data_IF_762316683267
#
_entry.id   IF_762316683267
#
_cell.length_a   1.000
_cell.length_b   1.000
_cell.length_c   1.000
_cell.angle_alpha   90.00
_cell.angle_beta   90.00
_cell.angle_gamma   90.00
#
_symmetry.space_group_name_H-M   'P 1'
#
loop_
_entity.id
_entity.type
_entity.pdbx_description
1 polymer ?
#
# COMPACT_ATOMS: atom_id res chain seq x y z
N UNK A 1 21.65 13.85 3.02
CA UNK A 1 21.58 15.27 2.48
C UNK A 1 19.79 15.34 3.11
N UNK A 2 19.53 15.30 4.36
CA UNK A 2 17.88 15.83 4.90
C UNK A 2 17.56 17.06 4.49
N UNK A 3 16.54 16.85 3.58
CA UNK A 3 15.64 17.84 3.19
C UNK A 3 14.63 17.78 4.43
N UNK A 4 14.32 18.42 5.22
CA UNK A 4 13.16 18.67 6.12
C UNK A 4 11.81 18.30 5.83
N UNK A 5 11.35 17.12 6.58
CA UNK A 5 10.22 16.53 6.32
C UNK A 5 8.88 17.63 5.95
N UNK A 6 8.68 18.99 6.67
CA UNK A 6 7.84 19.79 5.98
C UNK A 6 7.67 20.44 4.86
N UNK A 7 9.24 20.02 4.15
CA UNK A 7 9.83 20.66 3.06
C UNK A 7 8.64 19.35 1.81
N UNK A 8 9.09 18.08 2.23
CA UNK A 8 8.55 17.07 1.32
C UNK A 8 7.05 17.01 1.55
N UNK A 9 6.62 17.45 2.82
CA UNK A 9 4.94 17.69 2.62
C UNK A 9 4.17 18.98 1.56
N UNK A 10 5.26 20.00 1.48
CA UNK A 10 4.90 21.34 0.47
C UNK A 10 4.97 20.86 -0.73
N UNK A 11 5.90 20.02 -0.94
CA UNK A 11 6.17 19.47 -2.40
C UNK A 11 5.57 18.82 -2.85
N UNK A 12 4.37 17.64 -2.00
CA UNK A 12 3.68 16.64 -2.40
C UNK A 12 2.30 17.23 -2.67
N UNK A 13 2.04 18.45 -1.97
CA UNK A 13 0.45 18.83 -2.24
C UNK A 13 0.71 20.20 -3.25
N UNK A 14 1.94 20.68 -3.68
CA UNK A 14 2.22 20.81 -4.90
C UNK A 14 2.05 20.24 -6.17
N UNK A 15 2.40 19.20 -6.39
CA UNK A 15 2.58 18.41 -7.39
C UNK A 15 1.24 17.72 -7.25
N UNK A 16 0.17 17.77 -6.42
CA UNK A 16 -1.27 17.07 -6.35
C UNK A 16 -1.79 18.23 -6.54
N UNK A 17 -1.19 20.04 -6.40
CA UNK A 17 -2.60 20.76 -6.65
C UNK A 17 -2.47 20.92 -8.54
N UNK A 18 -1.05 20.59 -8.62
CA UNK A 18 -0.72 20.97 -10.35
C UNK A 18 -1.56 19.86 -11.08
N UNK A 19 -1.75 18.33 -10.43
CA UNK A 19 -2.51 17.59 -11.37
C UNK A 19 -3.97 17.49 -11.40
N UNK A 20 -4.34 17.77 -10.15
CA UNK A 20 -5.85 18.41 -10.12
C UNK A 20 -6.21 19.41 -11.15
N UNK A 21 -5.31 20.59 -11.29
CA UNK A 21 -5.62 21.91 -11.95
C UNK A 21 -5.38 21.95 -13.27
N UNK A 22 -4.70 20.54 -13.85
CA UNK A 22 -4.25 20.51 -15.03
C UNK A 22 -5.23 19.10 -15.93
N UNK A 23 -6.52 18.80 -15.16
CA UNK A 23 -7.17 17.68 -15.48
C UNK A 23 -6.76 16.41 -16.34
N UNK A 24 -5.63 16.03 -15.69
CA UNK A 24 -4.57 15.11 -16.20
C UNK A 24 -5.43 14.02 -16.38
N UNK A 25 -5.43 13.15 -17.68
CA UNK A 25 -6.17 12.10 -17.74
C UNK A 25 -4.78 10.85 -17.13
N UNK A 26 -4.92 10.57 -16.49
CA UNK A 26 -4.03 9.97 -15.69
C UNK A 26 -3.75 8.18 -15.84
N UNK A 27 -2.81 7.93 -16.04
CA UNK A 27 -2.33 6.16 -16.63
C UNK A 27 -2.56 5.25 -15.17
N UNK A 28 -2.00 4.40 -15.65
CA UNK A 28 -1.65 3.59 -14.33
C UNK A 28 -0.62 3.79 -14.12
N UNK A 29 0.78 3.97 -14.32
CA UNK A 29 1.72 4.82 -14.01
C UNK A 29 1.31 5.67 -13.28
N UNK A 30 0.93 6.49 -14.07
CA UNK A 30 0.81 8.12 -12.51
C UNK A 30 0.14 7.72 -11.45
N UNK A 31 -0.94 6.90 -11.47
CA UNK A 31 -1.70 6.83 -10.29
C UNK A 31 -0.72 5.80 -9.60
N UNK A 32 0.31 4.99 -9.92
CA UNK A 32 1.23 4.47 -9.12
C UNK A 32 2.33 5.12 -8.11
N UNK A 33 2.65 6.42 -9.05
CA UNK A 33 3.74 7.10 -8.83
C UNK A 33 2.96 8.37 -7.89
N UNK A 34 1.85 8.67 -7.38
CA UNK A 34 1.17 9.15 -6.79
C UNK A 34 1.20 8.59 -5.43
N UNK A 35 0.96 6.94 -5.25
CA UNK A 35 0.73 6.48 -4.27
C UNK A 35 1.92 6.27 -3.67
N UNK A 36 3.12 6.10 -4.28
CA UNK A 36 4.49 6.49 -3.71
C UNK A 36 4.68 7.76 -3.64
N UNK A 37 4.34 9.04 -3.75
CA UNK A 37 4.93 10.12 -3.14
C UNK A 37 3.70 10.26 -1.87
N UNK A 38 2.39 10.07 -2.05
CA UNK A 38 1.71 9.79 -0.62
C UNK A 38 1.96 8.66 0.51
N UNK A 39 2.78 7.69 -0.03
CA UNK A 39 3.44 6.63 0.95
C UNK A 39 4.50 7.84 1.67
N UNK A 40 5.63 8.39 0.95
CA UNK A 40 6.84 8.51 1.16
C UNK A 40 6.51 10.20 2.02
N UNK A 41 5.15 11.09 1.68
CA UNK A 41 4.61 11.97 2.48
C UNK A 41 3.91 11.43 3.78
N UNK A 42 3.71 10.43 4.58
CA UNK A 42 2.98 9.65 5.19
C UNK A 42 1.80 9.52 5.08
N UNK A 43 1.04 9.79 4.06
CA UNK A 43 -0.56 10.14 3.65
C UNK A 43 -0.74 8.88 2.90
N UNK A 44 -0.83 7.65 4.07
CA UNK A 44 -1.23 6.48 3.92
C UNK A 44 -2.62 6.18 3.11
N UNK A 45 -3.56 6.96 2.91
CA UNK A 45 -5.30 6.81 2.94
C UNK A 45 -5.04 6.96 1.26
N UNK A 46 -4.12 8.08 1.08
CA UNK A 46 -3.99 8.60 -0.33
C UNK A 46 -3.08 7.55 -1.14
N UNK A 47 -2.15 7.06 -0.44
CA UNK A 47 -1.22 6.23 -0.79
C UNK A 47 -2.22 4.47 -1.53
N UNK A 48 -3.23 4.14 -0.62
CA UNK A 48 -3.62 3.30 -0.82
C UNK A 48 -4.55 3.85 -2.06
N UNK A 49 -6.17 5.22 -1.93
CA UNK A 49 -6.23 5.23 -3.23
C UNK A 49 -5.58 5.26 -4.78
N UNK A 50 -4.31 5.61 -4.71
CA UNK A 50 -3.77 5.82 -5.44
C UNK A 50 -2.96 4.89 -6.32
N UNK A 51 -2.57 3.73 -5.32
CA UNK A 51 -2.02 2.48 -5.60
C UNK A 51 -3.51 1.68 -6.06
N UNK A 52 -4.63 1.68 -5.62
CA UNK A 52 -5.48 0.93 -6.08
C UNK A 52 -5.84 1.00 -7.57
N UNK A 53 -5.60 2.40 -7.45
CA UNK A 53 -6.01 2.78 -9.18
C UNK A 53 -5.11 2.28 -10.55
N UNK A 54 -3.79 2.32 -9.79
CA UNK A 54 -2.80 1.66 -10.52
C UNK A 54 -2.81 0.27 -10.29
N UNK A 55 -3.49 -0.44 -9.57
CA UNK A 55 -3.32 -1.97 -9.56
C UNK A 55 -4.81 -3.01 -11.24
N UNK A 56 -4.26 -3.36 -11.10
CA UNK A 56 -5.11 -4.33 -12.29
C UNK A 56 -6.47 -4.80 -11.31
N UNK A 57 -7.30 -4.46 -11.57
CA UNK A 57 -8.55 -5.13 -10.90
C UNK A 57 -9.84 -6.66 -11.23
N UNK A 58 -8.84 -6.41 -12.79
CA UNK A 58 -9.56 -7.65 -13.21
C UNK A 58 -8.22 -9.07 -12.69
N UNK A 59 -7.23 -8.71 -12.67
CA UNK A 59 -6.33 -9.77 -12.49
C UNK A 59 -5.88 -9.40 -10.90
N UNK A 60 -6.24 -9.15 -9.97
CA UNK A 60 -6.02 -8.51 -8.70
C UNK A 60 -5.13 -9.90 -8.04
N UNK A 61 -3.70 -9.17 -8.08
CA UNK A 61 -2.37 -9.49 -6.96
C UNK A 61 -1.72 -10.67 -7.96
N UNK A 62 -2.34 -10.26 -9.14
CA UNK A 62 -1.71 -11.73 -10.17
C UNK A 62 0.18 -11.14 -10.89
N UNK A 63 1.09 -11.86 -10.60
CA UNK A 63 2.24 -11.01 -11.16
C UNK A 63 2.29 -10.32 -12.34
N UNK A 64 1.61 -11.75 -13.34
CA UNK A 64 1.63 -11.38 -14.62
C UNK A 64 1.46 -9.92 -15.02
N UNK A 65 0.53 -9.35 -14.26
CA UNK A 65 -0.36 -8.40 -14.33
C UNK A 65 0.27 -6.76 -13.90
N UNK A 66 0.46 -7.33 -12.77
CA UNK A 66 0.91 -6.06 -11.49
C UNK A 66 3.02 -6.43 -10.84
N UNK A 67 3.30 -5.34 -11.57
CA UNK A 67 4.38 -5.47 -10.90
C UNK A 67 4.90 -6.13 -9.46
N UNK A 68 5.97 -7.01 -8.95
CA UNK A 68 6.16 -7.54 -8.02
C UNK A 68 6.39 -6.52 -6.68
N UNK A 69 6.83 -5.34 -6.76
CA UNK A 69 7.35 -3.79 -6.10
C UNK A 69 6.35 -3.29 -6.06
N UNK A 70 5.54 -3.37 -6.45
CA UNK A 70 4.29 -2.61 -6.69
C UNK A 70 3.59 -3.07 -5.89
N UNK A 71 2.96 -4.50 -6.10
CA UNK A 71 2.17 -5.01 -5.16
C UNK A 71 2.83 -5.06 -3.42
N UNK A 72 4.32 -5.06 -3.49
CA UNK A 72 4.44 -5.41 -2.04
C UNK A 72 4.52 -4.20 -1.09
N UNK A 73 4.51 -3.05 -2.41
CA UNK A 73 4.09 -1.84 -1.50
C UNK A 73 3.05 -1.62 -0.82
N UNK A 74 2.06 -1.98 -1.91
CA UNK A 74 0.48 -1.92 -1.59
C UNK A 74 0.24 -2.62 -0.16
N UNK A 75 0.66 -3.91 -0.18
CA UNK A 75 0.50 -4.90 0.83
C UNK A 75 1.24 -3.99 2.23
N UNK A 76 2.54 -3.50 2.24
CA UNK A 76 2.99 -2.78 3.00
C UNK A 76 1.95 -1.16 3.36
N UNK A 77 1.54 -0.62 2.53
CA UNK A 77 0.41 0.19 2.61
C UNK A 77 -0.70 0.00 3.83
N UNK A 78 -1.29 -1.54 3.45
CA UNK A 78 -2.28 -2.29 3.74
C UNK A 78 -2.22 -2.54 5.37
N UNK A 79 -0.92 -2.90 5.04
CA UNK A 79 -0.21 -3.08 6.91
C UNK A 79 -0.77 -1.96 7.91
N UNK A 80 0.28 -0.89 6.91
CA UNK A 80 -0.24 0.14 7.92
C UNK A 80 -0.67 0.68 8.37
N UNK A 81 -1.72 0.33 8.22
CA UNK A 81 -3.44 0.92 8.11
C UNK A 81 -4.62 -0.22 8.86
N UNK A 82 -3.51 -1.50 9.04
CA UNK A 82 -4.32 -2.69 9.58
C UNK A 82 -5.59 -3.37 8.82
N UNK A 83 -5.05 -2.98 7.55
CA UNK A 83 -5.81 -3.87 6.90
C UNK A 83 -4.95 -5.27 6.01
N UNK A 84 -5.12 -5.95 7.49
CA UNK A 84 -4.67 -7.35 7.69
C UNK A 84 -4.49 -8.39 6.36
N UNK A 85 -5.79 -8.66 5.78
CA UNK A 85 -6.34 -9.62 5.18
C UNK A 85 -5.63 -9.07 4.16
N UNK A 86 -6.20 -8.00 3.49
CA UNK A 86 -5.78 -7.20 2.02
C UNK A 86 -3.91 -6.84 1.63
N UNK A 87 -3.01 -6.95 2.70
CA UNK A 87 -1.99 -7.41 2.77
C UNK A 87 -1.78 -8.51 2.79
N UNK A 88 -2.22 -9.78 3.41
CA UNK A 88 -2.05 -10.98 3.71
C UNK A 88 -2.39 -11.75 2.00
N UNK A 89 -2.89 -11.43 1.33
CA UNK A 89 -3.54 -11.81 0.04
C UNK A 89 -2.57 -11.49 -0.79
N UNK A 90 -2.14 -10.41 -0.73
CA UNK A 90 -1.19 -9.74 -1.60
C UNK A 90 0.08 -10.24 -1.43
N UNK A 91 0.81 -10.70 -0.55
CA UNK A 91 1.76 -11.66 0.19
C UNK A 91 1.93 -13.07 -0.13
N UNK A 92 0.55 -13.92 0.07
CA UNK A 92 0.04 -15.03 -0.21
C UNK A 92 0.42 -15.42 -1.70
N UNK A 93 0.06 -13.88 -2.49
CA UNK A 93 0.13 -14.27 -4.02
C UNK A 93 1.84 -14.22 -4.21
N UNK A 94 2.27 -13.11 -3.97
CA UNK A 94 3.85 -12.63 -4.54
C UNK A 94 4.64 -13.98 -3.35
N UNK A 95 4.40 -14.38 -2.37
CA UNK A 95 5.14 -15.78 -1.98
C UNK A 95 4.78 -17.10 -2.63
N UNK A 96 4.15 -17.15 -3.65
CA UNK A 96 4.20 -18.58 -4.39
C UNK A 96 5.24 -18.25 -5.59
N UNK A 97 5.81 -17.10 -5.42
CA UNK A 97 6.54 -16.46 -6.84
C UNK A 97 8.39 -16.48 -6.11
N UNK A 98 8.30 -15.95 -4.79
CA UNK A 98 9.38 -15.31 -4.22
C UNK A 98 9.30 -15.87 -2.78
N UNK A 99 10.31 -16.82 -2.52
CA UNK A 99 10.66 -17.37 -1.39
C UNK A 99 10.62 -16.80 -0.39
N UNK A 100 11.61 -15.57 -0.40
CA UNK A 100 11.62 -14.55 0.72
C UNK A 100 10.46 -13.77 1.37
N UNK A 101 9.39 -14.02 0.55
CA UNK A 101 8.75 -13.36 1.22
C UNK A 101 7.62 -13.72 2.09
N UNK A 102 7.95 -14.99 2.34
CA UNK A 102 7.93 -16.62 3.25
C UNK A 102 7.20 -15.74 4.82
N UNK A 103 8.39 -15.05 5.20
CA UNK A 103 8.97 -14.44 6.24
C UNK A 103 8.09 -13.45 6.67
N UNK A 104 8.05 -12.26 5.90
CA UNK A 104 7.56 -11.12 5.35
C UNK A 104 5.75 -11.90 6.28
N UNK A 105 5.49 -12.54 5.41
CA UNK A 105 3.90 -12.92 5.54
C UNK A 105 3.44 -13.84 6.54
N UNK A 106 4.09 -14.24 7.33
CA UNK A 106 4.18 -15.01 8.43
C UNK A 106 4.84 -14.24 9.45
N UNK A 107 5.46 -13.14 10.00
CA UNK A 107 5.28 -11.81 10.48
C UNK A 107 4.19 -10.93 10.46
N UNK A 108 3.76 -10.70 9.71
CA UNK A 108 2.51 -10.26 9.39
C UNK A 108 1.15 -11.12 9.79
N UNK A 109 1.03 -12.52 9.78
CA UNK A 109 0.05 -13.05 10.06
C UNK A 109 -0.18 -13.26 11.38
N UNK A 110 1.42 -13.26 12.35
CA UNK A 110 0.92 -13.29 13.52
C UNK A 110 0.78 -12.26 14.37
N UNK A 111 0.64 -10.90 13.89
CA UNK A 111 0.45 -9.64 14.25
C UNK A 111 -1.27 -9.69 13.86
N UNK A 112 -1.38 -10.21 12.98
CA UNK A 112 -3.02 -10.31 12.94
C UNK A 112 -3.83 -10.89 13.87
N UNK A 113 -3.41 -12.17 13.87
CA UNK A 113 -3.48 -13.42 14.83
C UNK A 113 -3.36 -13.15 15.81
N UNK A 114 -2.63 -11.99 16.88
CA UNK A 114 -2.73 -11.13 18.29
C UNK A 114 -3.65 -10.39 18.33
N UNK A 115 -4.12 -9.40 17.40
CA UNK A 115 -5.07 -8.52 17.16
C UNK A 115 -6.49 -8.36 17.13
N UNK A 116 -6.79 -9.62 16.32
CA UNK A 116 -7.99 -10.36 16.75
C UNK A 116 -8.37 -11.24 17.80
N UNK A 117 -7.11 -11.48 18.74
CA UNK A 117 -7.33 -12.40 19.52
C UNK A 117 -7.48 -11.45 20.72
N UNK A 118 -7.16 -10.33 21.08
CA UNK A 118 -7.50 -9.12 21.93
C UNK A 118 -8.54 -8.32 21.60
N UNK A 119 -9.24 -8.48 20.32
CA UNK A 119 -10.43 -7.78 20.37
C UNK A 119 -11.62 -8.95 20.61
N UNK A 120 -10.94 -9.97 20.60
CA UNK A 120 -13.01 -10.84 20.79
C UNK A 120 -12.58 -11.29 22.75
N UNK A 121 -11.33 -11.22 23.29
CA UNK A 121 -11.63 -11.14 24.51
C UNK A 121 -12.15 -9.60 24.74
N UNK A 122 -12.56 -8.63 24.43
CA UNK A 122 -13.30 -7.20 24.58
C UNK A 122 -14.81 -7.57 24.69
N UNK A 123 -15.24 -8.74 24.00
CA UNK A 123 -16.93 -9.05 24.04
C UNK A 123 -17.05 -9.89 24.96
N UNK A 124 -16.60 -10.16 26.16
CA UNK A 124 -17.28 -11.59 27.03
C UNK A 124 -16.87 -10.49 28.74
N UNK A 125 -17.94 -9.55 28.49
CA UNK A 125 -18.39 -8.77 29.71
C UNK A 125 -20.52 -9.00 29.90
#
# INVERSE_FOLDING_TARGET
SGVPYEKTKDLVAKVESFIYDTQWNRTRRDSALLGELALYSGRTIKAIYYLERARDKGNKNKIETNDPAFLLKLAYVYYLREYYSESLEILFALGKHFTGIRLLQNNFQSIYSYKQRGSGEAFIE
#
